data_IF_615202772839
#
_entry.id   IF_615202772839
#
_cell.length_a   1.000
_cell.length_b   1.000
_cell.length_c   1.000
_cell.angle_alpha   90.00
_cell.angle_beta   90.00
_cell.angle_gamma   90.00
#
_symmetry.space_group_name_H-M   'P 1'
#
loop_
_entity.id
_entity.type
_entity.pdbx_description
1 polymer ?
#
# COMPACT_ATOMS: atom_id res chain seq x y z
N UNK A 1 -15.34 7.69 5.57
CA UNK A 1 -16.09 6.88 4.73
C UNK A 1 -15.43 6.28 3.82
N UNK A 2 -15.57 4.61 3.59
CA UNK A 2 -14.38 4.48 2.07
C UNK A 2 -14.53 5.01 1.27
N UNK A 3 -14.34 5.15 0.15
CA UNK A 3 -14.38 5.27 -1.43
C UNK A 3 -15.18 4.61 -1.98
N UNK A 4 -16.60 4.15 -2.81
CA UNK A 4 -16.83 2.80 -3.07
C UNK A 4 -18.05 2.58 -2.33
N UNK A 5 -18.97 1.60 -2.90
CA UNK A 5 -20.20 1.54 -2.25
C UNK A 5 -19.92 0.28 -1.23
N UNK A 6 -20.54 0.80 0.16
CA UNK A 6 -20.38 0.35 1.00
C UNK A 6 -21.48 -0.92 1.40
N UNK A 7 -21.22 -2.32 1.39
CA UNK A 7 -22.29 -3.12 2.09
C UNK A 7 -22.64 -3.19 3.12
N UNK A 8 -23.81 -3.16 3.38
CA UNK A 8 -24.76 -3.39 5.33
C UNK A 8 -23.85 -4.76 5.30
N UNK A 9 -22.93 -5.53 5.16
CA UNK A 9 -22.43 -6.91 5.91
C UNK A 9 -20.94 -6.57 5.80
N UNK A 10 -20.57 -4.87 5.61
CA UNK A 10 -19.08 -5.18 5.75
C UNK A 10 -18.66 -4.90 6.75
N UNK A 11 -17.74 -5.90 7.12
CA UNK A 11 -17.27 -6.07 8.96
C UNK A 11 -15.93 -4.83 9.20
N UNK A 12 -15.71 -4.41 8.50
CA UNK A 12 -14.46 -3.29 8.58
C UNK A 12 -14.83 -1.71 8.01
N UNK A 13 -16.47 -1.57 8.63
CA UNK A 13 -16.46 -0.03 8.89
C UNK A 13 -15.74 0.29 9.90
N UNK A 14 -14.85 1.47 9.81
CA UNK A 14 -13.82 2.59 10.16
C UNK A 14 -14.90 3.19 11.41
N UNK A 15 -14.39 3.76 12.60
CA UNK A 15 -15.30 4.40 13.45
C UNK A 15 -14.57 5.65 13.99
N UNK A 16 -14.88 6.45 14.92
CA UNK A 16 -13.97 7.21 15.61
C UNK A 16 -12.65 7.91 14.85
N UNK A 17 -11.68 8.37 15.52
CA UNK A 17 -10.61 9.11 14.77
C UNK A 17 -10.15 8.55 13.63
N UNK A 18 -9.93 7.45 13.23
CA UNK A 18 -9.57 6.20 12.39
C UNK A 18 -10.46 6.40 11.01
N UNK A 19 -11.88 6.55 11.61
CA UNK A 19 -13.06 6.96 10.52
C UNK A 19 -13.23 8.58 9.94
N UNK A 20 -12.81 9.29 10.63
CA UNK A 20 -12.64 11.07 10.42
C UNK A 20 -11.11 10.79 9.46
N UNK A 21 -10.08 10.31 9.88
CA UNK A 21 -9.00 10.54 9.07
C UNK A 21 -8.96 10.13 7.56
N UNK A 22 -9.69 9.18 7.52
CA UNK A 22 -10.31 8.62 6.06
C UNK A 22 -11.05 9.48 5.39
N UNK A 23 -12.15 10.06 5.87
CA UNK A 23 -13.17 10.92 5.30
C UNK A 23 -12.09 11.95 5.10
N UNK A 24 -11.45 12.75 5.73
CA UNK A 24 -10.46 14.14 5.53
C UNK A 24 -9.95 14.06 4.06
N UNK A 25 -9.18 12.84 4.11
CA UNK A 25 -8.95 12.12 2.94
C UNK A 25 -9.23 12.00 1.66
N UNK A 26 -10.19 11.77 1.81
CA UNK A 26 -11.44 11.49 0.50
C UNK A 26 -12.09 12.72 0.31
N UNK A 27 -12.39 13.71 1.26
CA UNK A 27 -12.73 14.88 1.02
C UNK A 27 -11.72 15.55 -0.12
N UNK A 28 -10.51 15.15 0.13
CA UNK A 28 -9.60 16.39 -0.51
C UNK A 28 -9.72 15.47 -2.29
N UNK A 29 -10.23 14.39 -2.05
CA UNK A 29 -10.49 13.62 -3.83
C UNK A 29 -12.03 13.65 -4.40
N UNK A 30 -12.36 14.13 -3.84
CA UNK A 30 -14.05 14.10 -4.12
C UNK A 30 -14.42 13.90 -5.56
N UNK A 31 -14.02 14.20 -5.91
CA UNK A 31 -14.57 13.88 -7.77
C UNK A 31 -13.92 12.16 -8.28
N UNK A 32 -12.58 11.84 -7.93
CA UNK A 32 -12.14 10.31 -7.64
C UNK A 32 -13.36 9.58 -6.96
N UNK A 33 -13.14 9.78 -5.61
CA UNK A 33 -14.31 8.70 -4.71
C UNK A 33 -16.13 8.97 -5.39
N UNK A 34 -16.58 9.79 -5.77
CA UNK A 34 -17.50 10.35 -6.76
C UNK A 34 -17.67 9.24 -8.07
N UNK A 35 -16.77 9.21 -8.81
CA UNK A 35 -16.49 8.31 -9.97
C UNK A 35 -16.01 6.90 -9.43
N UNK A 36 -15.44 6.68 -8.40
CA UNK A 36 -15.46 5.36 -8.35
C UNK A 36 -17.12 4.67 -7.70
N UNK A 37 -17.98 5.69 -7.10
CA UNK A 37 -19.49 4.94 -6.58
C UNK A 37 -19.90 4.91 -7.87
N UNK A 38 -20.10 5.99 -8.56
CA UNK A 38 -20.57 6.24 -10.09
C UNK A 38 -20.51 4.71 -11.10
N UNK A 39 -19.28 4.31 -10.96
CA UNK A 39 -18.36 3.03 -12.07
C UNK A 39 -19.39 2.01 -11.02
N UNK A 40 -19.47 1.83 -9.69
CA UNK A 40 -20.15 0.96 -8.89
C UNK A 40 -19.31 0.17 -8.30
N UNK A 41 -17.74 0.11 -8.26
CA UNK A 41 -17.02 -0.32 -7.27
C UNK A 41 -17.48 0.01 -5.97
N UNK A 42 -17.50 -1.25 -5.57
CA UNK A 42 -17.61 -1.94 -4.21
C UNK A 42 -16.23 -1.84 -2.91
N UNK A 43 -16.74 -0.77 -2.21
CA UNK A 43 -15.53 -0.47 -1.13
C UNK A 43 -14.59 -1.11 -0.56
N UNK A 44 -13.42 -1.48 -0.42
CA UNK A 44 -13.10 -2.14 -0.05
C UNK A 44 -11.25 -2.24 1.37
N UNK A 45 -10.93 -2.88 2.01
CA UNK A 45 -9.97 -2.59 2.71
C UNK A 45 -8.73 -3.26 2.49
N UNK A 46 -7.00 -2.56 2.93
CA UNK A 46 -6.43 -3.24 2.17
C UNK A 46 -5.43 -3.22 4.02
N UNK A 47 -4.94 -4.37 4.05
CA UNK A 47 -3.51 -4.00 4.93
C UNK A 47 -2.66 -2.83 5.01
N UNK A 48 -2.60 -1.86 5.64
CA UNK A 48 -1.34 -0.53 5.87
C UNK A 48 0.07 -1.02 5.58
N UNK A 49 0.05 -2.11 6.44
CA UNK A 49 1.33 -2.71 6.32
C UNK A 49 1.50 -4.42 6.43
N UNK A 50 2.38 -4.79 5.91
CA UNK A 50 2.65 -6.43 5.71
C UNK A 50 3.58 -7.18 6.40
N UNK A 51 4.28 -8.10 6.82
CA UNK A 51 5.31 -8.49 7.85
C UNK A 51 5.85 -9.47 6.73
N UNK A 52 6.80 -9.06 6.09
CA UNK A 52 7.89 -10.05 5.32
C UNK A 52 8.63 -10.97 6.23
N UNK A 53 7.90 -12.39 5.41
CA UNK A 53 8.38 -13.86 5.79
C UNK A 53 9.75 -14.39 5.50
N UNK A 54 10.64 -15.05 6.52
CA UNK A 54 11.48 -15.73 6.15
C UNK A 54 12.44 -14.97 4.98
N UNK A 55 12.95 -13.61 5.72
CA UNK A 55 13.86 -12.50 5.24
C UNK A 55 15.30 -13.40 5.33
N UNK A 56 15.94 -13.44 4.62
CA UNK A 56 17.50 -13.67 4.54
C UNK A 56 18.14 -12.71 3.82
N UNK A 57 19.25 -12.88 4.04
CA UNK A 57 20.24 -11.58 3.44
C UNK A 57 22.11 -12.69 3.72
N UNK A 58 22.44 -12.29 2.55
CA UNK A 58 23.90 -12.42 2.26
C UNK A 58 25.03 -11.84 1.61
N UNK A 59 26.04 -10.99 2.30
CA UNK A 59 26.90 -10.08 1.48
C UNK A 59 27.57 -11.11 0.75
N UNK A 60 27.55 -10.53 -0.95
CA UNK A 60 28.25 -11.94 -1.19
C UNK A 60 29.36 -11.37 -2.03
N UNK A 61 29.60 -9.42 -1.57
CA UNK A 61 31.39 -8.74 -1.48
C UNK A 61 30.67 -7.39 -0.63
N UNK A 62 31.66 -6.40 -0.59
CA UNK A 62 31.99 -5.72 0.06
C UNK A 62 30.74 -4.07 -0.31
N UNK A 63 29.94 -4.39 -1.56
CA UNK A 63 29.44 -3.47 -2.30
C UNK A 63 27.79 -4.40 -2.47
N UNK A 64 27.57 -5.93 -2.92
CA UNK A 64 26.72 -6.71 -2.92
C UNK A 64 25.69 -7.23 -2.06
N UNK A 65 24.41 -6.76 -2.10
CA UNK A 65 23.63 -7.82 -1.10
C UNK A 65 22.83 -8.77 -1.55
N UNK A 66 22.38 -10.10 -1.39
CA UNK A 66 21.30 -10.71 -1.95
C UNK A 66 20.49 -10.96 -0.91
N UNK A 67 18.98 -10.56 -1.30
CA UNK A 67 18.20 -10.75 -0.18
C UNK A 67 16.91 -11.91 -1.18
N UNK A 68 16.92 -12.96 -0.04
CA UNK A 68 15.93 -13.66 -0.35
C UNK A 68 14.10 -13.75 0.81
N UNK A 69 13.07 -13.42 0.22
CA UNK A 69 12.03 -12.91 1.66
C UNK A 69 10.62 -13.77 0.78
N UNK A 70 9.67 -13.94 1.09
CA UNK A 70 8.31 -13.94 1.07
C UNK A 70 7.62 -13.28 1.46
N UNK A 71 6.60 -12.86 0.66
CA UNK A 71 5.78 -11.76 0.38
C UNK A 71 4.32 -11.89 0.87
N UNK A 72 3.19 -11.29 1.24
CA UNK A 72 2.13 -11.72 0.91
C UNK A 72 1.49 -11.65 0.00
N UNK A 73 0.26 -12.21 -0.57
CA UNK A 73 -0.41 -12.04 -1.96
C UNK A 73 -0.79 -10.36 -1.81
N UNK A 74 -0.46 -9.64 -2.87
CA UNK A 74 -0.66 -8.72 -3.00
C UNK A 74 0.15 -7.16 -2.74
N UNK A 75 1.49 -7.48 -1.98
CA UNK A 75 2.89 -6.92 -1.69
C UNK A 75 3.64 -6.99 -2.35
N UNK A 76 4.07 -6.01 -2.81
CA UNK A 76 5.47 -5.80 -3.77
C UNK A 76 6.82 -5.42 -3.38
N UNK A 77 7.83 -6.13 -3.65
CA UNK A 77 8.89 -6.13 -3.37
C UNK A 77 9.81 -4.85 -3.68
N UNK A 78 9.77 -4.01 -4.11
CA UNK A 78 9.72 -2.43 -4.20
C UNK A 78 9.51 -1.80 -2.70
N UNK A 79 8.13 -2.29 -2.40
CA UNK A 79 8.12 -1.50 -0.96
C UNK A 79 8.63 -2.19 0.07
N UNK A 80 9.72 -3.30 0.11
CA UNK A 80 10.13 -3.80 0.94
C UNK A 80 11.82 -2.75 0.77
N UNK A 81 12.24 -2.95 -0.67
CA UNK A 81 13.84 -2.02 -1.05
C UNK A 81 13.37 -0.79 -0.68
N UNK A 82 12.08 -0.10 -0.62
CA UNK A 82 12.16 1.11 0.02
C UNK A 82 12.45 1.19 1.36
N UNK A 83 12.35 0.49 2.19
CA UNK A 83 12.44 0.49 3.65
C UNK A 83 13.77 0.29 3.89
N UNK A 84 14.61 -0.33 3.24
CA UNK A 84 15.82 -0.56 3.37
C UNK A 84 16.86 -0.17 2.62
N UNK A 85 16.87 0.66 1.78
CA UNK A 85 17.66 1.19 0.47
C UNK A 85 17.32 2.34 0.51
N UNK A 86 17.92 3.35 -0.27
CA UNK A 86 17.73 4.81 -0.91
C UNK A 86 18.30 4.48 -2.28
N UNK A 87 16.96 4.50 -3.12
CA UNK A 87 17.05 4.48 -4.74
C UNK A 87 18.21 6.15 -4.91
N UNK A 88 18.89 5.29 -5.60
CA UNK A 88 19.71 6.97 -6.72
C UNK A 88 19.12 6.58 -8.20
N UNK A 89 18.37 7.74 -8.74
CA UNK A 89 18.69 7.55 -10.03
C UNK A 89 19.77 7.76 -10.52
N UNK A 90 19.87 6.98 -11.56
CA UNK A 90 21.36 7.19 -12.53
C UNK A 90 20.60 8.28 -13.88
N UNK A 91 20.86 9.44 -13.35
CA UNK A 91 20.89 10.58 -15.37
C UNK A 91 21.42 9.49 -15.73
N UNK A 92 20.69 9.14 -16.80
CA UNK A 92 21.46 8.25 -18.19
C UNK A 92 21.75 9.64 -18.74
N UNK A 93 23.13 9.91 -18.80
CA UNK A 93 23.58 11.01 -20.06
C UNK A 93 23.45 10.35 -21.27
N UNK A 94 22.77 11.50 -22.00
CA UNK A 94 22.91 11.28 -23.50
C UNK A 94 23.88 11.58 -23.85
#
# INVERSE_FOLDING_TARGET
>A
MLPGRIDSKDRYVTRGQSADTEKAVCKEFAELVTGLEQQGLSAARRPLRFQVQQLQWQWLDSTTVSLAFTLPTGAYATSLLREVCLLRENEHSH
#
